data_IF_992687980378
#
_entry.id   IF_992687980378
#
_cell.length_a   1.000
_cell.length_b   1.000
_cell.length_c   1.000
_cell.angle_alpha   90.00
_cell.angle_beta   90.00
_cell.angle_gamma   90.00
#
_symmetry.space_group_name_H-M   'P 1'
#
loop_
_entity.id
_entity.type
_entity.pdbx_description
1 polymer ?
#
# COMPACT_ATOMS: atom_id res chain seq x y z
N UNK A 1 3.53 20.38 8.64
CA UNK A 1 3.95 21.29 9.78
C UNK A 1 4.99 21.78 9.15
N UNK A 2 5.33 23.16 9.38
CA UNK A 2 6.87 23.69 8.33
C UNK A 2 7.69 24.03 9.35
N UNK A 3 7.78 23.72 10.95
CA UNK A 3 8.96 23.55 12.18
C UNK A 3 8.09 23.21 13.53
N UNK A 4 9.22 22.65 14.25
CA UNK A 4 8.08 21.94 15.91
C UNK A 4 7.50 22.48 16.11
N UNK A 5 6.01 22.69 16.57
CA UNK A 5 5.09 23.78 17.22
C UNK A 5 4.94 24.83 15.62
N UNK A 6 4.77 24.94 14.97
CA UNK A 6 3.79 25.59 14.12
C UNK A 6 2.64 25.25 13.85
N UNK A 7 1.75 25.73 13.43
CA UNK A 7 0.12 25.46 13.16
C UNK A 7 0.09 24.38 12.21
N UNK A 8 -0.69 23.72 12.83
CA UNK A 8 -0.99 22.08 11.82
C UNK A 8 -1.73 22.83 10.65
N UNK A 9 -2.04 21.85 9.69
CA UNK A 9 -3.30 22.21 8.91
C UNK A 9 -3.36 21.06 7.81
N UNK A 10 -4.57 20.65 7.62
CA UNK A 10 -5.03 19.64 7.01
C UNK A 10 -5.13 19.51 5.68
N UNK A 11 -5.11 18.47 4.70
CA UNK A 11 -4.54 18.55 3.34
C UNK A 11 -4.99 17.19 2.56
N UNK A 12 -6.04 16.93 1.50
CA UNK A 12 -6.06 16.03 1.12
C UNK A 12 -5.12 16.16 -0.37
N UNK A 13 -4.79 14.16 -0.12
CA UNK A 13 -3.80 14.25 -1.50
C UNK A 13 -4.64 12.77 -2.01
N UNK A 14 -4.74 13.03 -3.21
CA UNK A 14 -5.28 11.71 -3.71
C UNK A 14 -4.37 10.97 -5.07
N UNK A 15 -3.80 9.81 -4.96
CA UNK A 15 -3.67 9.53 -6.25
C UNK A 15 -4.34 9.25 -7.65
N UNK A 16 -3.34 9.93 -8.42
CA UNK A 16 -3.78 10.23 -9.72
C UNK A 16 -3.50 9.06 -10.29
N UNK A 17 -2.27 8.29 -10.62
CA UNK A 17 -1.97 7.11 -10.86
C UNK A 17 -0.81 6.53 -9.62
N UNK A 18 -0.31 5.27 -10.43
CA UNK A 18 0.53 4.24 -9.47
C UNK A 18 1.53 5.24 -9.05
N UNK A 19 2.29 6.10 -9.62
CA UNK A 19 2.98 6.48 -9.17
C UNK A 19 2.90 7.42 -8.08
N UNK A 20 1.23 8.12 -8.05
CA UNK A 20 1.09 8.90 -7.28
C UNK A 20 0.99 8.17 -5.98
N UNK A 21 0.13 6.70 -6.24
CA UNK A 21 0.06 5.86 -5.14
C UNK A 21 1.22 5.40 -4.37
N UNK A 22 2.70 5.64 -4.87
CA UNK A 22 3.61 4.93 -4.36
C UNK A 22 3.90 6.03 -3.44
N UNK A 23 4.00 7.33 -3.79
CA UNK A 23 4.53 8.34 -3.54
C UNK A 23 3.60 8.63 -2.45
N UNK A 24 2.41 8.39 -2.15
CA UNK A 24 1.15 8.58 -0.83
C UNK A 24 1.69 7.37 0.30
N UNK A 25 1.92 6.75 -0.65
CA UNK A 25 2.53 5.22 0.55
C UNK A 25 3.83 5.50 1.60
N UNK A 26 4.70 6.39 0.62
CA UNK A 26 5.84 6.27 1.06
C UNK A 26 6.11 7.60 2.01
N UNK A 27 4.75 8.65 1.32
CA UNK A 27 5.15 9.84 2.37
C UNK A 27 3.95 9.42 3.71
N UNK A 28 3.00 8.53 3.53
CA UNK A 28 2.78 8.01 4.99
C UNK A 28 3.54 7.21 5.64
N UNK A 29 4.48 6.34 5.18
CA UNK A 29 5.30 5.71 6.31
C UNK A 29 6.26 6.38 6.86
N UNK A 30 6.79 7.58 5.66
CA UNK A 30 7.55 8.71 6.65
C UNK A 30 6.92 9.54 7.62
N UNK A 31 5.62 9.68 7.25
CA UNK A 31 5.42 10.01 8.54
C UNK A 31 5.14 9.80 10.11
N UNK A 32 4.84 8.33 9.62
CA UNK A 32 5.03 7.70 11.27
C UNK A 32 6.16 7.29 11.58
N UNK A 33 7.21 7.16 10.69
CA UNK A 33 8.53 6.65 10.92
C UNK A 33 9.63 8.30 11.84
N UNK A 34 9.27 9.28 10.94
CA UNK A 34 10.48 10.72 10.83
C UNK A 34 9.56 11.88 11.53
N UNK A 35 7.77 11.49 11.51
CA UNK A 35 7.18 12.53 11.08
C UNK A 35 6.35 12.93 12.90
N UNK A 36 6.71 12.20 13.73
CA UNK A 36 6.14 12.12 15.01
C UNK A 36 6.29 13.33 15.78
N UNK A 37 5.18 13.90 16.02
CA UNK A 37 4.94 15.11 17.38
C UNK A 37 3.90 14.48 18.29
N UNK A 38 4.19 14.75 19.53
CA UNK A 38 2.73 13.86 20.79
C UNK A 38 2.49 12.72 20.31
N UNK A 39 2.98 11.97 19.49
CA UNK A 39 2.60 10.70 18.76
C UNK A 39 1.42 10.26 17.95
N UNK A 40 1.22 11.14 17.36
CA UNK A 40 0.42 11.46 16.20
C UNK A 40 1.54 11.62 15.02
N UNK A 41 1.49 11.21 14.03
CA UNK A 41 2.05 11.27 12.41
C UNK A 41 1.87 12.42 12.05
N UNK A 42 2.81 13.10 11.22
CA UNK A 42 2.70 14.76 10.46
C UNK A 42 3.29 14.91 9.63
N UNK A 43 2.96 15.32 8.23
CA UNK A 43 3.40 15.65 7.38
C UNK A 43 4.37 16.84 6.83
N UNK A 44 5.47 17.10 6.87
CA UNK A 44 6.39 17.99 6.70
C UNK A 44 6.13 18.80 5.59
N UNK A 45 6.23 20.10 5.36
CA UNK A 45 5.59 20.85 4.11
C UNK A 45 6.84 20.68 3.13
N UNK A 46 8.03 20.56 3.18
CA UNK A 46 9.43 20.26 2.58
C UNK A 46 9.04 18.94 1.85
N UNK A 47 8.16 17.77 2.16
CA UNK A 47 8.10 16.46 1.64
C UNK A 47 7.35 16.13 0.96
N UNK A 48 6.46 17.10 0.40
CA UNK A 48 5.34 17.42 -0.40
C UNK A 48 5.85 17.58 -1.94
N UNK A 49 6.79 18.37 -2.06
CA UNK A 49 8.17 18.46 -3.27
C UNK A 49 8.29 17.51 -3.97
N UNK A 50 8.64 16.53 -2.57
CA UNK A 50 9.47 14.97 -2.97
C UNK A 50 8.20 13.62 -3.68
N UNK A 51 6.99 14.16 -3.18
CA UNK A 51 5.49 13.52 -3.55
C UNK A 51 5.01 13.92 -4.55
N UNK A 52 4.98 15.09 -5.25
CA UNK A 52 4.26 15.93 -6.42
C UNK A 52 3.57 15.09 -7.22
N UNK A 53 4.55 14.44 -7.90
CA UNK A 53 4.43 13.85 -9.11
C UNK A 53 3.47 12.56 -9.09
N UNK A 54 1.76 12.79 -9.68
CA UNK A 54 0.93 12.03 -10.16
C UNK A 54 0.08 11.99 -8.29
N UNK A 55 0.15 13.03 -8.03
CA UNK A 55 -0.84 13.70 -6.95
C UNK A 55 -1.87 14.56 -7.23
N UNK A 56 -2.75 14.62 -6.70
CA UNK A 56 -3.84 15.90 -6.83
C UNK A 56 -4.34 16.09 -5.27
N UNK A 57 -4.16 18.01 -4.88
CA UNK A 57 -4.28 17.71 -3.73
C UNK A 57 -5.53 18.77 -3.80
N UNK A 58 -6.45 18.66 -2.99
CA UNK A 58 -7.83 19.43 -2.50
C UNK A 58 -6.68 20.10 -1.09
N UNK A 59 -7.43 21.62 -0.94
CA UNK A 59 -6.83 22.36 -0.22
C UNK A 59 -6.96 21.83 1.21
N UNK A 60 -8.33 21.78 1.53
CA UNK A 60 -8.74 21.07 3.30
C UNK A 60 -9.48 21.72 3.90
N UNK A 61 -9.99 22.82 3.05
CA UNK A 61 -11.23 23.78 3.19
C UNK A 61 -10.44 24.55 4.36
N UNK A 62 -11.81 25.15 5.32
CA UNK A 62 -11.24 26.12 6.08
C UNK A 62 -10.29 25.51 7.23
N UNK A 63 -10.02 24.31 7.37
CA UNK A 63 -8.84 23.77 8.04
C UNK A 63 -7.39 23.43 7.67
N UNK A 64 -7.49 24.01 6.22
CA UNK A 64 -6.18 23.73 5.43
C UNK A 64 -5.51 25.38 5.55
N UNK A 65 -4.15 24.95 5.05
CA UNK A 65 -3.15 26.33 5.05
C UNK A 65 -3.34 27.45 4.93
N UNK A 66 -4.62 27.32 3.54
CA UNK A 66 -4.68 28.55 2.90
C UNK A 66 -6.09 29.34 3.65
N UNK A 67 -6.93 27.79 4.06
CA UNK A 67 -8.50 28.83 4.68
C UNK A 67 -8.15 29.01 5.96
N UNK A 68 -7.11 28.43 6.64
CA UNK A 68 -7.14 29.24 7.77
C UNK A 68 -6.14 30.48 8.10
N UNK A 69 -5.32 31.09 6.60
CA UNK A 69 -5.07 32.33 6.34
C UNK A 69 -6.04 33.28 6.36
N UNK A 70 -7.05 32.91 5.65
CA UNK A 70 -8.19 33.74 4.96
C UNK A 70 -9.44 33.59 6.55
N UNK A 71 -9.48 32.63 7.22
CA UNK A 71 -10.32 33.29 8.68
C UNK A 71 -9.49 33.54 9.44
N UNK A 72 -8.40 33.95 9.63
CA UNK A 72 -7.91 34.91 10.57
C UNK A 72 -6.96 36.18 9.51
N UNK A 73 -8.09 36.49 8.22
CA UNK A 73 -8.05 37.97 7.60
C UNK A 73 -6.58 38.02 7.11
N UNK A 74 -5.54 36.95 6.80
CA UNK A 74 -4.62 37.00 6.50
C UNK A 74 -4.35 36.90 5.07
N UNK A 75 -5.44 37.75 4.02
CA UNK A 75 -5.32 37.68 2.73
C UNK A 75 -3.95 37.57 1.56
N UNK A 76 -3.32 38.36 2.09
CA UNK A 76 -1.74 38.48 1.59
C UNK A 76 -0.96 37.07 1.59
N UNK A 77 -0.85 36.50 2.81
CA UNK A 77 -0.45 34.90 3.10
C UNK A 77 -1.21 33.67 2.47
N UNK A 78 -2.46 34.05 2.11
CA UNK A 78 -3.32 33.17 1.43
C UNK A 78 -3.26 33.19 -0.03
N UNK A 79 -2.73 34.48 -0.36
CA UNK A 79 -2.31 34.27 -1.80
C UNK A 79 -1.26 34.02 -2.05
N UNK A 80 0.31 33.59 -1.33
CA UNK A 80 1.16 33.80 -1.32
C UNK A 80 1.00 31.79 -0.83
N UNK A 81 0.82 31.54 0.04
CA UNK A 81 0.31 29.65 0.14
C UNK A 81 -0.78 29.41 -1.14
N UNK A 82 -1.17 30.04 -2.17
CA UNK A 82 -2.06 29.44 -3.08
C UNK A 82 -1.03 29.55 -4.18
N UNK A 83 -0.17 30.20 -4.54
CA UNK A 83 0.56 30.69 -5.51
C UNK A 83 1.33 29.37 -5.00
N UNK A 84 2.28 29.29 -4.23
CA UNK A 84 2.76 28.15 -4.13
C UNK A 84 2.78 26.82 -3.99
N UNK A 85 1.08 26.61 -3.53
CA UNK A 85 0.59 25.17 -3.59
C UNK A 85 0.49 25.20 -5.18
N UNK A 86 -0.11 25.85 -5.87
CA UNK A 86 -0.24 26.03 -7.14
C UNK A 86 1.15 25.89 -8.47
N UNK A 87 2.05 26.24 -7.84
CA UNK A 87 3.68 25.81 -8.33
C UNK A 87 3.96 24.57 -8.05
N UNK A 88 3.79 23.99 -6.98
CA UNK A 88 4.20 22.46 -6.32
C UNK A 88 3.21 21.47 -7.32
N UNK A 89 1.90 21.54 -7.30
CA UNK A 89 1.33 21.09 -7.97
C UNK A 89 0.42 21.52 -9.41
N UNK A 90 0.90 21.78 -10.35
CA UNK A 90 0.67 22.74 -11.43
C UNK A 90 -0.58 21.40 -12.39
N UNK A 91 -1.77 22.28 -12.29
CA UNK A 91 -2.57 21.90 -12.98
C UNK A 91 -3.53 20.82 -11.71
N UNK A 92 -3.07 19.99 -10.81
CA UNK A 92 -3.37 19.55 -9.65
C UNK A 92 -3.85 19.87 -8.32
N UNK A 93 -3.35 21.28 -8.19
CA UNK A 93 -3.90 21.97 -6.99
C UNK A 93 -5.68 22.53 -7.15
N UNK A 94 -6.27 22.63 -6.00
CA UNK A 94 -8.22 22.11 -5.74
C UNK A 94 -8.46 23.29 -4.89
N UNK A 95 -8.78 24.72 -4.72
CA UNK A 95 -9.62 24.89 -3.80
C UNK A 95 -10.72 24.51 -3.32
N UNK A 96 -10.70 23.22 -2.09
CA UNK A 96 -11.89 22.72 -1.66
C UNK A 96 -12.81 23.81 -0.85
N UNK A 97 -14.15 23.52 -1.10
CA UNK A 97 -15.23 24.21 -0.77
C UNK A 97 -16.28 23.25 0.07
N UNK A 98 -16.29 23.77 1.22
CA UNK A 98 -17.38 22.74 2.10
C UNK A 98 -18.81 23.27 2.85
N UNK A 99 -20.09 22.89 2.46
CA UNK A 99 -20.91 23.24 3.07
C UNK A 99 -21.67 22.34 3.93
N UNK A 100 -21.35 22.29 5.07
CA UNK A 100 -21.84 21.44 6.59
C UNK A 100 -22.46 21.67 7.26
N UNK A 101 -22.77 23.11 7.02
CA UNK A 101 -23.23 23.85 8.15
C UNK A 101 -22.50 24.42 9.20
N UNK A 102 -20.94 23.69 9.37
CA UNK A 102 -20.35 23.96 10.57
C UNK A 102 -20.13 25.57 10.73
N UNK A 103 -19.75 26.27 12.14
CA UNK A 103 -19.14 27.66 12.25
C UNK A 103 -17.88 27.89 11.03
N UNK A 104 -18.78 29.12 10.22
CA UNK A 104 -17.78 29.58 9.45
C UNK A 104 -17.38 29.54 7.80
N UNK A 105 -18.22 27.91 8.17
CA UNK A 105 -18.28 26.95 6.68
C UNK A 105 -18.30 28.46 5.28
N UNK A 106 -19.71 29.64 5.43
CA UNK A 106 -19.85 30.06 4.17
C UNK A 106 -19.04 31.14 4.17
N UNK A 107 -18.46 32.09 5.16
CA UNK A 107 -17.60 32.72 5.45
C UNK A 107 -15.73 32.13 4.72
N UNK A 108 -15.75 31.01 4.84
CA UNK A 108 -14.47 30.42 4.47
C UNK A 108 -14.88 30.27 2.82
N UNK A 109 -16.15 29.62 2.22
CA UNK A 109 -16.85 29.84 1.35
C UNK A 109 -16.22 30.92 0.30
N UNK A 110 -17.05 32.06 0.50
CA UNK A 110 -16.85 33.05 -0.36
C UNK A 110 -15.36 33.80 -0.25
N UNK A 111 -14.69 33.51 1.03
CA UNK A 111 -13.59 34.10 0.55
C UNK A 111 -12.51 33.62 -0.45
N UNK A 112 -13.02 31.89 -0.38
CA UNK A 112 -12.33 30.78 -1.25
C UNK A 112 -12.30 31.53 -2.78
N UNK A 113 -13.59 31.68 -2.77
CA UNK A 113 -14.05 31.78 -4.22
C UNK A 113 -13.68 32.78 -5.02
N UNK A 114 -13.64 33.98 -4.01
CA UNK A 114 -12.87 35.12 -4.34
C UNK A 114 -11.25 34.86 -4.98
N UNK A 115 -10.74 34.31 -4.22
CA UNK A 115 -9.38 34.05 -3.83
C UNK A 115 -8.72 33.22 -5.08
N UNK A 116 -9.63 32.10 -5.20
CA UNK A 116 -9.89 31.39 -6.60
C UNK A 116 -10.60 32.06 -8.00
N UNK A 117 -10.52 33.31 -7.90
CA UNK A 117 -11.93 33.97 -9.28
C UNK A 117 -9.62 35.17 -9.39
N UNK A 118 -9.43 35.50 -8.12
CA UNK A 118 -8.23 36.17 -8.13
C UNK A 118 -7.04 35.61 -9.07
N UNK A 119 -6.89 34.12 -8.81
CA UNK A 119 -5.33 33.63 -8.88
C UNK A 119 -5.72 32.41 -10.14
N UNK A 120 -6.79 32.17 -10.84
CA UNK A 120 -7.28 31.23 -11.44
C UNK A 120 -6.84 29.93 -11.39
N UNK A 121 -7.40 29.49 -9.90
CA UNK A 121 -7.27 28.35 -9.21
C UNK A 121 -8.56 27.54 -9.42
N UNK A 122 -8.78 26.47 -9.65
CA UNK A 122 -10.17 25.87 -9.93
C UNK A 122 -10.48 25.42 -8.40
N UNK A 123 -11.53 25.47 -8.27
CA UNK A 123 -13.01 24.58 -7.19
C UNK A 123 -13.27 23.27 -7.03
N UNK A 124 -12.99 23.29 -6.32
CA UNK A 124 -14.15 21.42 -5.75
C UNK A 124 -14.74 21.02 -4.85
N UNK A 125 -16.12 20.88 -4.64
CA UNK A 125 -16.80 20.53 -3.32
C UNK A 125 -16.65 18.77 -3.33
N UNK A 126 -16.66 19.29 -1.58
CA UNK A 126 -16.78 17.99 -0.91
C UNK A 126 -17.41 18.37 0.29
N UNK A 127 -18.14 16.99 1.03
CA UNK A 127 -19.02 17.08 1.89
C UNK A 127 -18.26 16.55 3.41
N UNK A 128 -16.90 16.17 3.12
CA UNK A 128 -16.12 16.02 4.74
C UNK A 128 -16.80 14.73 5.48
N UNK A 129 -17.35 13.91 4.21
CA UNK A 129 -18.20 12.82 4.84
C UNK A 129 -17.21 12.09 6.22
N UNK A 130 -17.98 11.57 7.33
CA UNK A 130 -17.58 11.30 8.65
C UNK A 130 -18.20 10.06 8.83
N UNK A 131 -19.56 9.69 8.04
CA UNK A 131 -20.98 8.52 8.22
C UNK A 131 -21.81 8.32 6.79
N UNK A 132 -22.53 7.12 6.84
CA UNK A 132 -22.73 6.99 5.62
C UNK A 132 -24.42 7.91 5.58
N UNK A 133 -24.83 7.85 6.62
CA UNK A 133 -26.40 8.40 6.64
C UNK A 133 -26.75 9.26 7.42
N UNK A 134 -27.52 10.60 7.37
CA UNK A 134 -27.95 11.46 8.42
C UNK A 134 -28.07 10.67 9.46
N UNK A 135 -28.92 9.72 9.69
CA UNK A 135 -29.14 9.63 11.24
C UNK A 135 -28.09 8.93 11.75
N UNK A 136 -27.01 8.45 11.14
CA UNK A 136 -25.66 8.17 11.99
C UNK A 136 -25.14 8.95 13.18
N UNK A 137 -25.42 10.08 12.51
CA UNK A 137 -24.50 11.79 13.40
C UNK A 137 -24.55 11.45 15.02
N UNK A 138 -26.07 10.78 15.68
CA UNK A 138 -25.49 10.67 17.05
C UNK A 138 -24.34 9.52 17.28
N UNK A 139 -24.24 8.37 16.69
CA UNK A 139 -23.87 7.11 16.78
C UNK A 139 -22.17 7.51 16.35
N UNK A 140 -22.03 8.44 15.53
CA UNK A 140 -20.62 9.36 15.00
C UNK A 140 -20.14 9.88 16.74
N UNK A 141 -21.11 11.06 17.03
CA UNK A 141 -20.87 11.84 18.31
C UNK A 141 -20.43 11.27 19.54
N UNK A 142 -21.11 9.89 19.92
CA UNK A 142 -20.63 9.02 20.41
C UNK A 142 -19.20 8.38 20.33
N UNK A 143 -18.83 7.47 19.14
CA UNK A 143 -17.98 7.17 18.78
C UNK A 143 -16.69 8.76 19.24
N UNK A 144 -16.91 9.38 18.91
CA UNK A 144 -16.02 10.75 18.71
C UNK A 144 -15.65 10.89 20.15
N UNK A 145 -16.65 10.98 21.26
CA UNK A 145 -16.11 11.03 22.81
C UNK A 145 -16.01 9.91 23.28
N UNK A 146 -16.08 8.57 23.52
CA UNK A 146 -15.45 7.55 23.09
C UNK A 146 -13.81 7.72 23.02
N UNK A 147 -13.60 8.26 21.99
CA UNK A 147 -11.99 8.31 21.90
C UNK A 147 -11.38 9.59 22.69
N UNK A 148 -12.21 10.11 22.47
CA UNK A 148 -11.59 11.60 22.97
C UNK A 148 -11.79 11.60 24.52
N UNK A 149 -12.31 10.49 25.16
CA UNK A 149 -12.35 10.29 26.83
C UNK A 149 -13.10 11.44 27.45
N UNK A 150 -14.21 11.68 26.88
CA UNK A 150 -15.16 13.11 27.13
C UNK A 150 -17.01 12.19 27.51
N UNK A 151 -17.71 12.24 28.26
CA UNK A 151 -18.88 12.35 28.49
C UNK A 151 -19.69 13.29 27.34
N UNK A 152 -20.84 12.85 26.56
CA UNK A 152 -22.00 13.16 25.45
C UNK A 152 -21.88 14.63 25.96
N UNK A 153 -22.56 14.65 27.54
CA UNK A 153 -23.14 15.90 27.88
C UNK A 153 -22.19 17.05 28.32
N UNK A 154 -20.85 16.64 28.30
CA UNK A 154 -19.71 17.79 29.22
C UNK A 154 -19.96 18.87 28.13
N UNK A 155 -20.57 20.14 28.53
CA UNK A 155 -20.58 21.55 27.89
C UNK A 155 -19.78 21.67 27.56
N UNK A 156 -17.99 21.13 27.76
CA UNK A 156 -16.81 21.53 27.11
C UNK A 156 -15.94 21.27 26.23
N UNK A 157 -16.84 19.72 25.74
CA UNK A 157 -16.79 19.05 24.42
C UNK A 157 -16.81 19.98 23.14
N UNK A 158 -15.49 19.71 22.76
CA UNK A 158 -15.41 20.27 21.20
C UNK A 158 -16.18 19.64 20.09
N UNK A 159 -17.41 20.27 19.75
CA UNK A 159 -18.15 20.00 18.66
C UNK A 159 -17.97 20.16 17.31
N UNK A 160 -16.93 19.71 17.20
CA UNK A 160 -16.21 19.76 15.56
C UNK A 160 -16.90 19.44 14.30
N UNK A 161 -17.97 18.36 14.40
CA UNK A 161 -19.11 17.54 13.05
C UNK A 161 -20.37 18.54 13.19
N UNK A 162 -20.62 17.91 12.31
CA UNK A 162 -22.25 18.31 12.24
C UNK A 162 -22.89 17.38 11.72
N UNK A 163 -24.15 17.48 12.01
CA UNK A 163 -25.07 16.08 11.26
C UNK A 163 -25.52 16.24 9.70
N UNK A 164 -24.73 17.20 8.99
CA UNK A 164 -24.81 17.45 7.29
C UNK A 164 -23.68 16.50 6.93
N UNK A 165 -22.36 16.26 7.37
CA UNK A 165 -21.21 15.56 7.16
C UNK A 165 -21.42 13.81 6.75
N UNK A 166 -23.37 13.96 6.55
CA UNK A 166 -23.15 12.22 6.08
C UNK A 166 -22.84 11.96 3.96
N UNK A 167 -22.65 10.55 4.11
CA UNK A 167 -22.98 10.58 2.52
C UNK A 167 -23.91 11.09 1.52
N UNK A 168 -24.47 12.55 1.24
CA UNK A 168 -25.21 13.03 0.57
C UNK A 168 -25.10 12.39 -1.10
N UNK A 169 -26.44 12.86 -1.45
CA UNK A 169 -26.72 12.26 -3.24
C UNK A 169 -26.55 13.29 -3.75
N UNK A 170 -25.72 12.62 -5.13
CA UNK A 170 -25.96 14.00 -6.24
C UNK A 170 -26.72 14.92 -6.27
N UNK A 171 -27.77 14.43 -6.02
CA UNK A 171 -29.49 15.83 -6.00
C UNK A 171 -28.34 16.67 -5.02
N UNK A 172 -28.81 16.17 -3.65
CA UNK A 172 -28.73 16.94 -2.85
C UNK A 172 -27.31 18.29 -2.89
N UNK A 173 -26.36 17.59 -3.56
CA UNK A 173 -25.06 18.45 -3.65
C UNK A 173 -25.34 19.36 -4.45
N UNK A 174 -25.76 18.74 -5.84
CA UNK A 174 -25.87 19.88 -7.02
C UNK A 174 -27.40 21.25 -6.32
N UNK A 175 -28.12 21.02 -5.25
CA UNK A 175 -28.69 21.94 -4.63
C UNK A 175 -28.29 22.61 -3.92
N UNK A 176 -27.53 22.13 -3.59
CA UNK A 176 -26.19 22.80 -2.39
C UNK A 176 -25.51 23.64 -2.82
N UNK A 177 -24.61 23.47 -4.21
CA UNK A 177 -23.83 24.08 -4.90
C UNK A 177 -24.35 24.58 -6.30
N UNK A 178 -25.66 24.54 -6.52
CA UNK A 178 -26.14 25.42 -7.58
C UNK A 178 -25.53 26.60 -7.96
N UNK A 179 -25.70 27.48 -7.82
CA UNK A 179 -24.70 28.68 -7.24
C UNK A 179 -22.95 28.24 -8.09
N UNK A 180 -22.55 27.33 -7.88
CA UNK A 180 -21.02 26.94 -8.15
C UNK A 180 -21.18 25.55 -8.61
N UNK A 181 -21.54 25.54 -9.93
CA UNK A 181 -21.38 24.33 -10.83
C UNK A 181 -20.62 23.73 -11.27
N UNK A 182 -19.18 24.70 -11.39
CA UNK A 182 -17.97 24.45 -11.73
C UNK A 182 -17.20 23.48 -10.65
N UNK A 183 -17.35 23.65 -9.15
CA UNK A 183 -16.91 23.06 -8.03
C UNK A 183 -17.35 21.47 -8.06
N UNK A 184 -18.76 20.97 -8.39
CA UNK A 184 -19.12 20.20 -8.55
C UNK A 184 -18.79 18.94 -10.10
N UNK A 185 -18.27 19.95 -11.18
CA UNK A 185 -18.02 19.31 -12.21
C UNK A 185 -16.61 18.84 -12.38
N UNK A 186 -15.55 19.81 -11.68
CA UNK A 186 -14.70 19.12 -11.02
C UNK A 186 -14.18 18.14 -10.01
N UNK A 187 -15.69 17.58 -9.63
CA UNK A 187 -15.26 16.53 -8.71
C UNK A 187 -15.25 15.02 -10.34
N UNK A 188 -15.96 15.22 -10.52
CA UNK A 188 -16.31 14.04 -11.98
C UNK A 188 -14.46 14.46 -12.60
N UNK A 189 -14.45 15.55 -12.98
CA UNK A 189 -13.42 15.59 -13.46
C UNK A 189 -11.85 14.47 -12.91
N UNK A 190 -11.71 15.26 -11.80
CA UNK A 190 -10.47 14.60 -10.88
C UNK A 190 -10.95 12.84 -10.49
N UNK A 191 -12.06 12.69 -10.65
CA UNK A 191 -12.58 10.83 -10.13
C UNK A 191 -12.01 10.07 -11.65
N UNK A 192 -12.34 10.99 -12.79
CA UNK A 192 -11.72 10.61 -14.42
C UNK A 192 -9.85 10.30 -14.25
N UNK A 193 -9.70 11.45 -13.89
CA UNK A 193 -8.11 11.48 -13.59
C UNK A 193 -7.23 10.46 -13.16
N UNK A 194 -7.78 9.94 -12.20
CA UNK A 194 -7.43 8.73 -10.67
C UNK A 194 -7.35 7.58 -11.48
N UNK A 195 -6.39 6.87 -11.75
CA UNK A 195 -6.76 5.92 -11.95
C UNK A 195 -5.24 4.90 -11.49
N UNK A 196 -5.35 4.37 -10.43
CA UNK A 196 -4.59 3.31 -10.14
C UNK A 196 -4.63 2.09 -9.77
N UNK A 197 -3.96 1.20 -10.47
CA UNK A 197 -4.07 -0.37 -10.69
C UNK A 197 -3.50 -0.94 -9.65
N UNK A 198 -3.88 -1.40 -8.49
CA UNK A 198 -3.52 -2.57 -7.18
C UNK A 198 -3.75 -4.22 -8.18
N UNK A 199 -2.42 -4.70 -8.22
CA UNK A 199 -2.58 -5.83 -8.51
C UNK A 199 -2.97 -7.16 -7.67
N UNK A 200 -3.88 -6.99 -7.59
CA UNK A 200 -4.35 -8.55 -6.58
C UNK A 200 -4.05 -9.73 -7.03
N UNK A 201 -3.65 -11.16 -6.09
CA UNK A 201 -3.35 -12.39 -6.68
C UNK A 201 -2.02 -12.34 -7.30
N UNK A 202 -1.18 -11.90 -7.56
CA UNK A 202 0.17 -12.07 -8.36
C UNK A 202 1.06 -11.81 -6.90
N UNK A 203 1.87 -13.18 -6.32
CA UNK A 203 2.54 -13.35 -5.37
C UNK A 203 4.13 -12.73 -5.64
N UNK A 204 4.57 -11.81 -4.75
CA UNK A 204 5.84 -11.47 -5.22
C UNK A 204 6.45 -11.56 -4.35
N UNK A 205 7.39 -12.89 -4.77
CA UNK A 205 8.19 -13.83 -3.75
C UNK A 205 10.04 -13.25 -3.98
N UNK A 206 10.54 -13.13 -2.68
CA UNK A 206 11.59 -12.58 -2.65
C UNK A 206 13.06 -13.84 -3.63
N UNK A 207 13.82 -13.01 -3.91
CA UNK A 207 14.49 -14.13 -4.70
C UNK A 207 15.36 -15.03 -3.32
N UNK A 208 15.37 -16.44 -3.80
CA UNK A 208 16.85 -16.99 -2.76
C UNK A 208 17.98 -17.01 -3.29
N UNK A 209 18.72 -16.88 -2.09
CA UNK A 209 20.24 -16.83 -2.47
C UNK A 209 21.06 -17.78 -2.58
N UNK A 210 21.03 -18.30 -4.01
CA UNK A 210 21.98 -19.60 -4.75
C UNK A 210 23.23 -19.98 -4.69
N UNK A 211 24.22 -20.20 -4.67
CA UNK A 211 25.46 -20.25 -4.47
C UNK A 211 25.71 -20.30 -6.18
N UNK A 212 27.03 -19.23 -6.75
CA UNK A 212 27.13 -19.19 -8.38
C UNK A 212 27.73 -20.84 -8.64
N UNK A 213 28.35 -21.19 -7.61
CA UNK A 213 29.13 -22.35 -7.98
C UNK A 213 28.52 -23.24 -7.62
N UNK A 214 27.09 -23.97 -7.69
CA UNK A 214 26.56 -25.26 -7.13
C UNK A 214 26.59 -26.51 -8.22
N UNK A 215 26.79 -25.65 -8.97
CA UNK A 215 26.49 -26.79 -10.24
C UNK A 215 28.01 -27.82 -10.44
N UNK A 216 28.91 -27.48 -9.09
CA UNK A 216 30.22 -27.80 -8.95
C UNK A 216 30.10 -28.91 -8.17
N UNK A 217 28.98 -28.89 -7.31
CA UNK A 217 28.88 -29.41 -5.86
C UNK A 217 29.51 -31.05 -6.73
N UNK A 218 29.98 -31.78 -5.43
CA UNK A 218 29.82 -33.09 -5.53
C UNK A 218 28.60 -34.21 -5.81
N UNK A 219 27.88 -33.53 -5.58
CA UNK A 219 26.49 -34.08 -5.86
C UNK A 219 26.24 -34.43 -7.16
N UNK A 220 26.56 -33.71 -8.46
CA UNK A 220 26.68 -33.84 -9.71
C UNK A 220 27.06 -34.88 -9.82
N UNK A 221 28.24 -35.22 -9.54
CA UNK A 221 28.77 -36.25 -9.72
C UNK A 221 28.32 -37.66 -9.61
N UNK A 222 26.86 -37.53 -8.72
CA UNK A 222 26.26 -38.97 -8.63
C UNK A 222 24.97 -38.89 -9.29
N UNK A 223 24.21 -37.48 -9.51
CA UNK A 223 23.07 -37.10 -9.93
C UNK A 223 23.62 -36.08 -11.25
N UNK A 224 23.48 -36.66 -12.39
CA UNK A 224 23.49 -35.93 -13.46
C UNK A 224 22.95 -34.47 -13.67
N UNK A 225 23.51 -33.21 -13.54
CA UNK A 225 23.60 -32.17 -13.29
C UNK A 225 22.39 -31.86 -14.76
N UNK A 226 22.62 -32.41 -15.80
CA UNK A 226 22.05 -32.23 -16.83
C UNK A 226 20.73 -32.68 -17.14
N UNK A 227 20.53 -33.84 -16.50
CA UNK A 227 19.28 -35.07 -16.02
C UNK A 227 17.98 -33.82 -15.67
N UNK A 228 18.86 -33.42 -14.44
CA UNK A 228 17.91 -32.25 -13.29
C UNK A 228 17.77 -31.18 -13.91
N UNK A 229 18.58 -30.80 -14.85
CA UNK A 229 18.26 -29.70 -15.99
C UNK A 229 17.19 -30.05 -17.35
N UNK A 230 17.05 -30.86 -17.85
CA UNK A 230 16.24 -31.13 -18.64
C UNK A 230 14.73 -31.60 -17.39
N UNK A 231 14.85 -32.25 -16.40
CA UNK A 231 13.67 -32.27 -15.93
C UNK A 231 12.71 -31.19 -15.61
N UNK A 232 13.73 -30.29 -15.21
CA UNK A 232 13.06 -28.86 -14.75
C UNK A 232 12.45 -27.72 -15.81
N UNK A 233 13.39 -27.88 -16.67
CA UNK A 233 12.91 -27.18 -18.24
C UNK A 233 11.52 -28.11 -18.77
N UNK A 234 11.21 -29.67 -18.42
CA UNK A 234 10.03 -30.65 -19.07
C UNK A 234 9.17 -29.57 -18.10
N UNK A 235 9.40 -29.37 -16.68
CA UNK A 235 8.25 -28.73 -15.38
C UNK A 235 8.02 -27.62 -15.96
N UNK A 236 9.05 -26.64 -16.48
CA UNK A 236 8.89 -25.39 -16.52
C UNK A 236 7.88 -24.61 -17.81
N UNK A 237 8.12 -25.70 -18.94
CA UNK A 237 7.12 -25.89 -20.32
C UNK A 237 5.96 -25.06 -20.38
N UNK A 238 4.73 -25.39 -19.23
CA UNK A 238 3.68 -24.94 -19.61
C UNK A 238 3.73 -23.70 -19.48
N UNK A 239 4.60 -23.10 -18.21
CA UNK A 239 4.42 -21.77 -17.88
C UNK A 239 5.32 -21.12 -18.65
N UNK A 240 6.49 -21.15 -19.65
CA UNK A 240 7.61 -20.61 -19.76
C UNK A 240 7.75 -20.38 -21.48
N UNK A 241 6.45 -21.17 -22.02
CA UNK A 241 6.76 -21.81 -23.78
C UNK A 241 6.66 -20.28 -24.67
N UNK A 242 7.79 -20.03 -25.13
CA UNK A 242 7.96 -18.69 -25.99
C UNK A 242 8.93 -18.13 -24.97
N UNK A 243 8.89 -18.08 -23.99
CA UNK A 243 9.67 -17.28 -23.09
C UNK A 243 11.50 -17.62 -22.39
N UNK A 244 11.81 -18.70 -23.50
CA UNK A 244 12.65 -19.01 -22.86
C UNK A 244 14.21 -18.18 -22.72
N UNK A 245 14.43 -17.32 -23.49
CA UNK A 245 15.52 -16.62 -23.83
C UNK A 245 15.21 -15.39 -22.95
N UNK A 246 14.17 -14.97 -21.96
CA UNK A 246 14.41 -14.09 -20.38
C UNK A 246 15.19 -14.05 -19.38
N UNK A 247 15.59 -13.03 -18.94
CA UNK A 247 16.11 -13.30 -17.47
C UNK A 247 15.85 -13.89 -16.64
N UNK A 248 14.16 -13.86 -16.21
CA UNK A 248 13.75 -14.52 -15.73
C UNK A 248 12.94 -15.80 -15.31
N UNK A 249 13.36 -16.24 -17.05
CA UNK A 249 13.19 -17.87 -17.15
C UNK A 249 14.57 -18.27 -16.54
N UNK A 250 15.56 -17.77 -17.19
CA UNK A 250 16.91 -18.21 -16.69
C UNK A 250 17.14 -18.55 -14.90
N UNK A 251 16.89 -17.02 -14.02
CA UNK A 251 16.36 -17.45 -13.09
C UNK A 251 15.32 -18.43 -11.59
N UNK A 252 14.27 -19.04 -13.02
CA UNK A 252 13.73 -19.68 -12.25
C UNK A 252 14.21 -20.94 -12.99
N UNK A 253 14.81 -21.78 -14.00
CA UNK A 253 15.58 -22.84 -14.13
C UNK A 253 16.75 -23.11 -13.02
N UNK A 254 17.40 -22.24 -13.04
CA UNK A 254 18.42 -22.18 -11.61
C UNK A 254 17.79 -23.03 -10.50
N UNK A 255 16.85 -21.90 -9.93
CA UNK A 255 16.13 -22.34 -9.05
C UNK A 255 15.62 -23.48 -9.04
N UNK A 256 14.57 -23.59 -9.68
CA UNK A 256 14.38 -25.50 -10.11
C UNK A 256 15.54 -26.25 -9.93
N UNK A 257 16.37 -26.38 -10.39
CA UNK A 257 17.71 -27.08 -10.38
C UNK A 257 18.28 -27.36 -8.95
N UNK A 258 18.49 -25.63 -8.45
CA UNK A 258 18.77 -26.21 -7.31
C UNK A 258 17.99 -26.85 -6.30
N UNK A 259 16.52 -25.94 -6.21
CA UNK A 259 15.40 -27.10 -5.46
C UNK A 259 14.94 -28.68 -5.54
N UNK A 260 15.87 -29.17 -6.80
CA UNK A 260 15.83 -30.64 -6.82
C UNK A 260 17.00 -31.20 -6.48
N UNK A 261 18.40 -30.36 -6.52
CA UNK A 261 19.53 -30.86 -5.40
C UNK A 261 18.80 -31.11 -3.98
N UNK A 262 18.44 -30.06 -3.42
CA UNK A 262 18.83 -29.85 -1.71
C UNK A 262 17.29 -30.73 -1.68
N UNK A 263 16.13 -31.06 -2.11
CA UNK A 263 15.49 -31.72 -1.79
C UNK A 263 15.86 -33.27 -1.85
N UNK A 264 16.62 -33.64 -3.22
CA UNK A 264 17.08 -35.00 -3.37
C UNK A 264 18.23 -35.63 -1.91
N UNK A 265 18.83 -34.70 -1.56
CA UNK A 265 19.74 -34.51 -0.23
C UNK A 265 19.08 -34.76 0.87
N UNK A 266 18.13 -33.56 0.92
CA UNK A 266 16.98 -34.15 2.46
C UNK A 266 16.23 -35.31 2.07
N UNK A 267 15.79 -35.57 1.67
CA UNK A 267 15.79 -37.15 1.36
C UNK A 267 16.74 -38.14 1.54
N UNK A 268 17.42 -38.27 0.92
CA UNK A 268 18.67 -39.51 1.40
C UNK A 268 19.15 -39.32 2.73
N UNK A 269 18.79 -37.79 3.46
CA UNK A 269 19.75 -37.95 4.98
C UNK A 269 18.16 -38.53 5.68
N UNK A 270 16.92 -38.14 5.21
CA UNK A 270 15.56 -38.79 6.16
C UNK A 270 15.19 -39.91 5.72
N UNK A 271 15.39 -40.87 4.68
CA UNK A 271 15.69 -41.92 4.46
C UNK A 271 16.18 -42.62 5.05
N UNK A 272 17.92 -42.18 5.32
CA UNK A 272 18.63 -42.76 6.11
C UNK A 272 18.94 -43.02 7.68
N UNK A 273 17.77 -41.90 8.32
CA UNK A 273 17.75 -41.29 9.61
C UNK A 273 16.59 -42.17 9.73
N UNK A 274 15.79 -42.76 8.92
CA UNK A 274 14.49 -43.26 9.45
C UNK A 274 14.26 -44.95 8.78
N UNK A 275 15.08 -45.31 7.74
CA UNK A 275 15.59 -46.63 7.69
C UNK A 275 16.85 -47.17 7.92
N UNK A 276 18.03 -46.67 8.36
CA UNK A 276 19.27 -47.02 8.61
C UNK A 276 19.57 -47.97 6.90
N UNK A 277 20.40 -49.04 6.96
CA UNK A 277 20.47 -50.03 6.22
C UNK A 277 19.66 -50.22 4.94
N UNK A 278 18.20 -50.53 5.78
CA UNK A 278 17.13 -50.10 4.57
C UNK A 278 16.52 -49.46 3.92
N UNK A 279 17.19 -47.88 4.30
CA UNK A 279 16.96 -46.81 2.99
C UNK A 279 17.13 -47.32 1.29
N UNK A 280 18.10 -47.98 0.83
CA UNK A 280 17.94 -48.34 -0.24
C UNK A 280 16.97 -48.88 -0.93
N UNK A 281 15.92 -49.64 0.11
CA UNK A 281 15.13 -50.81 -0.30
C UNK A 281 13.61 -49.40 -0.93
N UNK A 282 13.68 -48.34 0.44
CA UNK A 282 12.76 -47.47 -0.01
C UNK A 282 13.29 -46.52 -0.92
N UNK A 283 14.24 -46.29 -1.26
CA UNK A 283 14.03 -44.95 -2.57
C UNK A 283 13.48 -44.90 -3.45
N UNK A 284 13.09 -46.14 -4.57
CA UNK A 284 12.33 -46.05 -5.21
C UNK A 284 11.23 -45.56 -4.98
N UNK A 285 10.49 -45.66 -3.75
CA UNK A 285 9.15 -45.59 -3.91
C UNK A 285 9.04 -43.66 -3.49
N UNK A 286 9.97 -43.61 -2.46
CA UNK A 286 9.89 -42.29 -2.12
C UNK A 286 10.25 -40.76 -3.09
N UNK A 287 11.26 -41.33 -3.87
CA UNK A 287 11.82 -40.63 -5.07
C UNK A 287 10.80 -40.32 -5.83
N UNK A 288 10.16 -41.40 -6.37
CA UNK A 288 8.74 -41.41 -7.18
C UNK A 288 7.80 -40.61 -6.98
N UNK A 289 7.75 -40.49 -5.63
CA UNK A 289 6.79 -39.08 -4.95
C UNK A 289 7.40 -37.65 -4.88
N UNK A 290 8.88 -37.54 -4.54
CA UNK A 290 9.53 -36.50 -4.51
C UNK A 290 9.02 -35.77 -5.97
N UNK A 291 9.51 -36.56 -7.07
CA UNK A 291 10.11 -35.99 -8.48
C UNK A 291 8.31 -35.82 -8.73
N UNK A 292 7.24 -36.31 -8.44
CA UNK A 292 6.09 -35.95 -8.77
C UNK A 292 5.50 -34.40 -7.87
N UNK A 293 6.27 -34.57 -6.32
CA UNK A 293 5.61 -33.35 -5.98
C UNK A 293 6.82 -31.75 -6.98
N UNK A 294 8.20 -32.37 -6.46
CA UNK A 294 8.96 -31.25 -7.29
C UNK A 294 8.74 -30.53 -8.82
N UNK A 295 8.11 -31.65 -9.60
CA UNK A 295 7.32 -31.28 -10.68
C UNK A 295 6.47 -30.43 -10.75
N UNK A 296 5.03 -30.59 -9.75
CA UNK A 296 4.31 -29.48 -9.72
C UNK A 296 4.63 -28.34 -8.83
N UNK A 297 5.31 -28.41 -7.73
CA UNK A 297 6.12 -27.34 -6.93
C UNK A 297 6.96 -26.01 -8.02
N UNK A 298 7.50 -26.71 -9.14
CA UNK A 298 8.21 -25.93 -9.84
C UNK A 298 7.44 -25.74 -11.26
N UNK A 299 6.26 -26.18 -11.74
CA UNK A 299 5.43 -25.70 -12.68
C UNK A 299 4.71 -24.78 -12.04
N UNK A 300 4.38 -24.73 -11.04
CA UNK A 300 3.39 -23.05 -10.29
C UNK A 300 4.24 -22.23 -9.69
N UNK A 301 6.19 -22.45 -10.18
CA UNK A 301 6.52 -21.66 -9.79
C UNK A 301 6.73 -21.09 -8.04
N UNK A 302 6.43 -22.15 -7.16
CA UNK A 302 7.15 -21.84 -5.71
C UNK A 302 8.22 -22.16 -5.07
N UNK A 303 9.36 -23.08 -6.18
CA UNK A 303 10.90 -23.61 -5.44
C UNK A 303 11.18 -22.66 -4.74
N UNK A 304 11.37 -21.20 -4.74
CA UNK A 304 11.96 -20.17 -3.94
C UNK A 304 11.13 -20.02 -2.48
N UNK A 305 9.80 -20.37 -2.65
CA UNK A 305 8.78 -20.19 -1.11
C UNK A 305 9.10 -21.55 -0.33
N UNK A 306 9.71 -22.32 -1.07
CA UNK A 306 9.76 -23.58 -0.21
C UNK A 306 11.57 -23.31 0.33
N UNK A 307 12.32 -22.98 -0.67
CA UNK A 307 13.74 -22.83 0.10
C UNK A 307 13.87 -21.58 1.02
N UNK A 308 13.60 -20.74 0.95
CA UNK A 308 12.83 -19.72 1.94
C UNK A 308 12.59 -20.20 3.25
N UNK A 309 11.39 -20.62 3.29
CA UNK A 309 10.92 -21.71 4.72
C UNK A 309 11.33 -22.76 5.01
N UNK A 310 12.15 -23.49 4.01
CA UNK A 310 13.61 -24.40 4.73
C UNK A 310 14.71 -23.83 5.52
N UNK A 311 14.93 -22.16 4.89
CA UNK A 311 16.58 -22.49 5.59
C UNK A 311 16.11 -21.29 6.64
N UNK A 312 15.06 -20.83 6.76
CA UNK A 312 14.23 -20.07 8.08
C UNK A 312 14.12 -21.29 9.38
N UNK A 313 13.60 -22.30 8.78
CA UNK A 313 13.39 -23.47 9.95
C UNK A 313 14.52 -23.54 10.13
N UNK A 314 15.99 -23.99 9.04
CA UNK A 314 16.94 -24.76 9.90
C UNK A 314 18.01 -23.30 10.23
N UNK A 315 17.73 -22.35 10.00
CA UNK A 315 18.57 -21.17 11.05
C UNK A 315 17.99 -21.54 12.28
N UNK A 316 17.15 -21.25 12.39
CA UNK A 316 16.07 -21.48 13.63
C UNK A 316 15.96 -22.67 14.44
N UNK A 317 16.74 -23.55 13.95
CA UNK A 317 16.68 -25.01 15.03
C UNK A 317 18.59 -25.17 15.27
N UNK A 318 19.39 -24.49 14.17
CA UNK A 318 20.77 -24.55 14.25
C UNK A 318 21.15 -23.22 15.64
N UNK A 319 20.24 -22.54 15.62
CA UNK A 319 20.08 -21.65 16.80
C UNK A 319 19.57 -21.86 18.58
N UNK A 320 18.84 -22.92 18.61
CA UNK A 320 18.15 -23.71 19.37
C UNK A 320 16.79 -22.62 19.65
N UNK A 321 15.97 -22.42 18.51
CA UNK A 321 14.91 -21.59 18.61
C UNK A 321 14.07 -23.04 18.22
N UNK A 322 12.71 -23.07 19.16
CA UNK A 322 11.55 -24.20 18.62
C UNK A 322 11.38 -23.88 17.29
N UNK A 323 11.05 -25.19 16.88
CA UNK A 323 10.08 -25.12 16.04
C UNK A 323 8.88 -25.82 15.75
N UNK A 324 7.77 -25.55 15.64
CA UNK A 324 6.59 -26.96 15.65
C UNK A 324 6.93 -27.89 14.58
N UNK A 325 6.08 -29.27 14.49
CA UNK A 325 5.85 -30.10 14.05
C UNK A 325 5.03 -30.09 12.68
N UNK A 326 5.36 -28.91 12.11
CA UNK A 326 4.47 -28.62 10.54
C UNK A 326 2.49 -28.32 11.66
N UNK A 327 2.06 -27.45 10.81
CA UNK A 327 0.56 -27.74 10.98
C UNK A 327 -0.41 -26.73 9.25
N UNK A 328 -1.38 -27.27 9.40
CA UNK A 328 -1.98 -27.16 8.35
C UNK A 328 -1.85 -27.93 7.18
N UNK A 329 -2.21 -28.01 5.85
CA UNK A 329 -1.82 -28.66 4.72
C UNK A 329 -0.33 -28.64 4.25
N UNK A 330 0.55 -28.00 4.56
CA UNK A 330 2.03 -28.13 4.20
C UNK A 330 3.23 -29.39 4.84
N UNK A 331 2.13 -30.33 5.81
CA UNK A 331 2.59 -31.52 6.66
C UNK A 331 2.43 -32.80 5.66
N UNK A 332 1.69 -32.69 4.16
CA UNK A 332 0.91 -33.72 3.76
C UNK A 332 2.08 -34.19 2.62
#
# INVERSE_FOLDING_TARGET
VTEEGGPVSTLCLLAQNDRGYRSLTELISRAYLEGQYLGEPYIRQEWLAECSEGVIVLSGGKQGEIGQALMNGKHALARERLQAMMALFPDRFYLELQRTGRENDEEYLHAAVELAQELDCPVVATNDVRFLNAEEFEAHEVRVCIHDGRALDDPRRVRAYSDQQYLRSPEEMAELFSDIPEALENTVEIARRCNVEINLGTYFLPEYPIPEDFEQDAFFQRESYEHLKQQTVESLQAKWSGREDTPEYAKELRTGIFFRKISIEGLEERLQFLYGDRAAEQMPRYRQRLDFELNIIIEMGFPGYFLIVMDFIQWAKDHEIPVGPGRGSGAG
#
